data_IF_795875294304
#
_entry.id   IF_795875294304
#
_cell.length_a   1.000
_cell.length_b   1.000
_cell.length_c   1.000
_cell.angle_alpha   90.00
_cell.angle_beta   90.00
_cell.angle_gamma   90.00
#
_symmetry.space_group_name_H-M   'P 1'
#
loop_
_entity.id
_entity.type
_entity.pdbx_description
1 polymer ?
#
# COMPACT_ATOMS: atom_id res chain seq x y z
N UNK A 1 -14.39 19.14 -25.31
CA UNK A 1 -14.18 17.94 -24.33
C UNK A 1 -12.54 18.13 -24.00
N UNK A 2 -11.84 18.23 -23.06
CA UNK A 2 -10.51 18.18 -23.21
C UNK A 2 -10.62 16.99 -22.45
N UNK A 3 -9.70 15.62 -23.49
CA UNK A 3 -9.20 14.64 -22.78
C UNK A 3 -8.19 14.76 -21.46
N UNK A 4 -8.23 14.64 -20.56
CA UNK A 4 -7.41 14.50 -19.64
C UNK A 4 -6.66 12.97 -20.29
N UNK A 5 -5.50 13.30 -20.38
CA UNK A 5 -4.54 12.10 -20.63
C UNK A 5 -4.12 12.26 -19.06
N UNK A 6 -3.58 11.22 -18.41
CA UNK A 6 -2.80 11.06 -17.26
C UNK A 6 -1.67 11.81 -17.42
N UNK A 7 -1.15 12.34 -16.40
CA UNK A 7 0.39 12.81 -16.63
C UNK A 7 1.55 11.83 -17.18
N UNK A 8 1.52 12.47 -18.31
CA UNK A 8 2.69 11.61 -19.13
C UNK A 8 3.56 11.19 -17.90
N UNK A 9 3.98 10.39 -17.75
CA UNK A 9 5.47 10.23 -16.53
C UNK A 9 6.64 10.61 -17.82
N UNK A 10 6.75 11.74 -17.89
CA UNK A 10 7.64 12.47 -18.19
C UNK A 10 8.77 12.70 -17.00
N UNK A 11 9.67 12.40 -17.49
CA UNK A 11 11.30 12.50 -16.18
C UNK A 11 11.56 13.92 -16.02
N UNK A 12 10.20 15.02 -15.60
CA UNK A 12 10.14 16.30 -15.30
C UNK A 12 10.97 15.41 -13.63
N UNK A 13 12.22 15.89 -13.75
CA UNK A 13 13.46 15.71 -12.68
C UNK A 13 13.11 16.22 -11.21
N UNK A 14 11.78 17.14 -10.96
CA UNK A 14 10.83 17.92 -10.45
C UNK A 14 10.30 17.48 -9.72
N UNK A 15 9.71 17.44 -8.54
CA UNK A 15 8.34 16.87 -7.69
C UNK A 15 8.48 18.25 -7.30
N UNK A 16 6.73 18.41 -6.75
CA UNK A 16 6.26 19.10 -6.19
C UNK A 16 5.33 18.88 -5.12
N UNK A 17 6.14 19.40 -3.84
CA UNK A 17 5.82 18.95 -2.27
C UNK A 17 5.13 20.24 -1.87
N UNK A 18 3.73 19.97 -1.29
CA UNK A 18 3.17 20.93 -0.38
C UNK A 18 3.35 20.59 1.14
N UNK A 19 3.87 21.34 1.83
CA UNK A 19 4.14 21.45 3.67
C UNK A 19 3.32 22.18 4.28
N UNK A 20 2.84 22.14 5.46
CA UNK A 20 2.52 22.55 6.49
C UNK A 20 3.49 22.72 7.87
N UNK A 21 3.35 23.68 8.52
CA UNK A 21 4.29 24.27 9.80
C UNK A 21 3.71 23.39 11.28
N UNK A 22 4.56 22.82 11.62
CA UNK A 22 3.97 21.15 12.14
C UNK A 22 4.35 21.90 13.69
N UNK A 23 4.90 22.74 14.48
CA UNK A 23 5.06 23.19 15.45
C UNK A 23 3.91 23.61 16.27
N UNK A 24 3.90 23.20 17.73
CA UNK A 24 2.98 23.36 18.66
C UNK A 24 2.33 24.83 18.72
N UNK A 25 3.26 25.98 18.32
CA UNK A 25 3.29 27.04 18.20
C UNK A 25 3.49 27.68 16.84
N UNK A 26 2.96 27.25 15.45
CA UNK A 26 2.71 27.90 14.38
C UNK A 26 3.35 29.30 13.93
N UNK A 27 3.01 29.93 14.60
CA UNK A 27 3.11 31.35 14.17
C UNK A 27 4.23 31.98 15.57
N UNK A 28 5.02 31.06 16.19
CA UNK A 28 5.45 31.81 17.18
C UNK A 28 7.22 32.01 16.39
N UNK A 29 7.78 33.28 16.72
CA UNK A 29 9.19 33.34 15.83
C UNK A 29 10.25 32.66 17.13
N UNK A 30 10.03 32.50 18.24
CA UNK A 30 11.04 31.37 19.18
C UNK A 30 11.69 30.18 18.94
N UNK A 31 10.76 29.67 17.93
CA UNK A 31 11.19 28.13 17.33
C UNK A 31 11.64 28.31 15.81
N UNK A 32 12.24 27.45 15.35
CA UNK A 32 12.95 27.09 13.99
C UNK A 32 11.61 26.23 13.85
N UNK A 33 11.28 26.57 12.83
CA UNK A 33 9.75 26.43 11.99
C UNK A 33 10.42 24.74 11.14
N UNK A 34 9.48 23.73 12.13
CA UNK A 34 9.34 22.36 11.76
C UNK A 34 8.61 22.20 10.41
N UNK A 35 9.03 21.49 9.80
CA UNK A 35 7.70 21.37 8.01
C UNK A 35 7.35 19.82 8.19
N UNK A 36 5.80 19.53 8.16
CA UNK A 36 5.62 17.99 7.95
C UNK A 36 5.36 18.24 6.50
N UNK A 37 4.92 16.74 5.81
CA UNK A 37 4.54 16.85 4.43
C UNK A 37 3.11 16.50 4.59
N UNK A 38 2.06 16.57 3.50
CA UNK A 38 1.43 16.25 3.38
C UNK A 38 1.08 14.86 2.77
N UNK A 39 0.20 13.90 3.02
CA UNK A 39 -0.17 12.92 2.13
C UNK A 39 0.10 12.84 1.23
N UNK A 40 0.56 11.53 0.26
CA UNK A 40 0.81 11.80 -1.68
C UNK A 40 -0.76 12.63 -2.25
N UNK A 41 -1.52 11.86 -1.84
CA UNK A 41 -2.73 11.94 -2.28
C UNK A 41 -3.44 13.11 -1.47
N UNK A 42 -3.86 14.03 -0.66
CA UNK A 42 -3.38 14.81 -0.07
C UNK A 42 -2.79 16.38 -0.92
N UNK A 43 -1.36 16.13 -1.10
CA UNK A 43 -0.81 17.05 -1.60
C UNK A 43 -0.53 16.94 -3.29
N UNK A 44 -1.10 15.63 -4.19
CA UNK A 44 -1.94 15.75 -5.59
C UNK A 44 -3.45 16.49 -5.37
N UNK A 45 -4.35 16.55 -4.24
CA UNK A 45 -5.26 16.93 -4.79
C UNK A 45 -5.45 18.98 -4.43
N UNK A 46 -4.53 19.23 -3.45
CA UNK A 46 -3.52 20.47 -3.51
C UNK A 46 -3.32 21.01 -4.87
N UNK A 47 -2.23 20.40 -5.19
CA UNK A 47 -1.59 20.57 -6.85
C UNK A 47 -2.70 21.28 -7.31
N UNK A 48 -3.05 20.33 -7.43
CA UNK A 48 -4.42 19.86 -9.09
C UNK A 48 -5.18 21.26 -8.68
N UNK A 49 -5.75 21.63 -7.55
CA UNK A 49 -6.28 22.76 -7.15
C UNK A 49 -5.37 24.09 -7.75
N UNK A 50 -4.48 24.15 -7.22
CA UNK A 50 -3.39 25.37 -7.33
C UNK A 50 -3.48 25.42 -9.02
N UNK A 51 -2.82 24.46 -9.67
CA UNK A 51 -3.00 24.66 -11.07
C UNK A 51 -4.45 25.22 -11.81
N UNK A 52 -5.41 24.45 -11.61
CA UNK A 52 -6.60 25.17 -11.88
C UNK A 52 -6.80 26.58 -11.10
N UNK A 53 -5.86 27.13 -10.46
CA UNK A 53 -6.11 28.42 -10.35
C UNK A 53 -7.76 28.77 -9.23
N UNK A 54 -7.63 27.62 -8.40
CA UNK A 54 -8.96 27.28 -7.40
C UNK A 54 -8.35 28.40 -6.19
N UNK A 55 -9.53 29.56 -5.72
CA UNK A 55 -8.85 30.15 -4.65
C UNK A 55 -8.37 29.08 -3.31
N UNK A 56 -9.24 27.98 -3.15
CA UNK A 56 -8.89 27.03 -1.93
C UNK A 56 -8.66 25.67 -2.60
N UNK A 57 -8.00 24.97 -1.81
CA UNK A 57 -8.13 22.62 -1.95
C UNK A 57 -8.89 22.52 -1.04
N UNK A 58 -10.09 21.81 -0.78
CA UNK A 58 -10.48 21.13 0.18
C UNK A 58 -10.05 19.89 0.37
N UNK A 59 -9.74 19.46 1.85
CA UNK A 59 -9.56 18.38 2.13
C UNK A 59 -10.51 17.87 3.07
N UNK A 60 -10.19 16.72 3.76
CA UNK A 60 -10.89 16.04 4.81
C UNK A 60 -11.03 16.61 6.03
N UNK A 61 -9.79 16.89 6.70
CA UNK A 61 -9.71 17.56 7.64
C UNK A 61 -9.75 19.21 7.65
N UNK A 62 -9.33 19.82 6.93
CA UNK A 62 -8.86 21.14 6.65
C UNK A 62 -8.93 21.65 5.15
N UNK A 63 -9.03 22.77 5.00
CA UNK A 63 -8.44 23.66 3.37
C UNK A 63 -7.41 24.16 3.27
N UNK A 64 -7.07 24.55 2.16
CA UNK A 64 -5.99 25.36 2.00
C UNK A 64 -6.51 26.90 1.79
N UNK A 65 -6.14 27.54 2.00
CA UNK A 65 -6.39 28.67 1.38
C UNK A 65 -4.91 29.47 0.96
N UNK A 66 -4.87 29.49 -0.38
CA UNK A 66 -3.46 29.93 -1.54
C UNK A 66 -3.45 31.11 -1.45
N UNK A 67 -4.69 32.19 -1.01
CA UNK A 67 -4.18 33.90 -0.92
C UNK A 67 -3.39 33.93 0.29
N UNK A 68 -3.66 33.45 1.57
CA UNK A 68 -3.27 33.46 2.62
C UNK A 68 -2.30 32.50 2.82
N UNK A 69 -2.09 31.87 2.04
CA UNK A 69 -0.56 30.51 2.53
C UNK A 69 -1.05 29.65 3.38
N UNK A 70 -2.16 29.59 4.27
CA UNK A 70 -2.64 29.00 5.34
C UNK A 70 -3.97 27.42 5.03
N UNK A 71 -3.18 26.32 6.21
CA UNK A 71 -4.17 25.35 6.37
C UNK A 71 -4.69 26.05 7.45
N UNK A 72 -6.73 25.45 6.91
CA UNK A 72 -7.40 25.89 8.28
C UNK A 72 -8.38 25.13 8.34
N UNK A 73 -8.56 24.69 9.87
CA UNK A 73 -9.84 23.41 9.77
C UNK A 73 -10.59 23.64 9.22
N UNK A 74 -11.52 22.24 8.89
CA UNK A 74 -12.70 22.34 8.71
C UNK A 74 -13.85 22.64 9.71
N UNK A 75 -13.20 22.58 11.55
CA UNK A 75 -14.20 22.35 12.05
C UNK A 75 -13.53 23.48 13.33
N UNK A 76 -12.56 24.08 13.29
CA UNK A 76 -12.12 24.98 14.03
C UNK A 76 -11.35 26.34 13.68
N UNK A 77 -11.49 27.33 13.12
CA UNK A 77 -10.86 28.44 12.11
C UNK A 77 -9.73 29.30 12.83
N UNK A 78 -9.98 28.86 13.75
CA UNK A 78 -8.69 28.89 14.66
C UNK A 78 -7.58 28.33 14.90
N UNK A 79 -7.48 26.94 14.39
CA UNK A 79 -6.50 25.86 13.98
C UNK A 79 -6.10 26.36 12.62
N UNK A 80 -5.32 27.07 12.87
CA UNK A 80 -4.16 27.78 11.41
C UNK A 80 -2.83 26.98 11.35
N UNK A 81 -2.57 26.64 10.24
CA UNK A 81 -1.05 26.50 9.55
C UNK A 81 -0.45 27.17 8.81
N UNK A 82 0.84 27.58 8.82
CA UNK A 82 1.29 28.28 7.55
C UNK A 82 1.72 27.06 6.91
N UNK A 83 1.22 27.09 5.28
CA UNK A 83 2.02 26.12 4.58
C UNK A 83 2.91 26.78 3.47
N UNK A 84 3.72 25.54 2.84
CA UNK A 84 4.44 26.05 1.71
C UNK A 84 4.44 25.20 0.70
N UNK A 85 4.85 25.65 -0.54
CA UNK A 85 4.88 24.59 -1.73
C UNK A 85 6.41 25.02 -2.42
N UNK A 86 7.18 23.55 -2.06
CA UNK A 86 8.37 23.32 -2.65
C UNK A 86 8.55 22.50 -3.77
N UNK A 87 9.79 22.43 -4.74
CA UNK A 87 9.90 22.51 -5.74
C UNK A 87 11.37 22.00 -5.70
N UNK A 88 11.27 20.03 -6.06
CA UNK A 88 12.36 19.24 -4.78
C UNK A 88 12.96 18.36 -6.10
N UNK A 89 13.95 17.70 -6.25
CA UNK A 89 14.27 16.79 -7.28
C UNK A 89 13.93 15.51 -6.70
N UNK A 90 13.29 14.54 -7.46
CA UNK A 90 12.89 13.33 -7.11
C UNK A 90 13.86 12.52 -6.34
N UNK A 91 14.79 12.62 -6.52
CA UNK A 91 15.73 11.94 -5.53
C UNK A 91 15.89 12.11 -4.08
N UNK A 92 15.43 13.53 -4.08
CA UNK A 92 15.36 14.02 -2.34
C UNK A 92 13.44 13.92 -1.89
N UNK A 93 12.95 12.61 -2.48
CA UNK A 93 11.62 12.69 -1.95
C UNK A 93 11.94 11.88 -0.30
N UNK A 94 10.98 11.89 0.28
CA UNK A 94 10.86 11.47 1.61
C UNK A 94 10.44 10.15 1.35
N UNK A 95 10.38 9.17 2.15
CA UNK A 95 10.45 7.46 2.03
C UNK A 95 8.80 7.52 2.41
N UNK A 96 8.04 6.29 2.01
CA UNK A 96 6.87 6.04 2.65
C UNK A 96 6.75 5.51 4.04
N UNK A 97 7.20 5.96 4.91
CA UNK A 97 7.43 5.74 6.90
C UNK A 97 6.25 4.65 6.93
N UNK A 98 4.97 4.99 6.55
CA UNK A 98 3.57 4.27 7.34
C UNK A 98 4.02 2.99 6.13
N UNK A 99 4.50 2.62 5.53
CA UNK A 99 4.52 1.30 4.95
C UNK A 99 5.74 0.42 6.50
N UNK A 100 6.24 1.03 6.78
CA UNK A 100 7.41 0.52 7.86
C UNK A 100 6.73 0.85 9.19
N UNK A 101 6.24 1.66 9.56
CA UNK A 101 5.37 1.90 11.44
C UNK A 101 4.15 0.64 11.44
N UNK A 102 4.19 0.13 12.35
CA UNK A 102 3.06 -0.52 12.82
C UNK A 102 2.32 -1.43 11.87
N UNK A 103 3.01 -2.74 11.52
CA UNK A 103 1.24 -3.22 11.00
C UNK A 103 1.05 -3.79 12.65
N UNK A 104 -0.39 -3.53 12.89
CA UNK A 104 -0.97 -4.19 13.87
C UNK A 104 -1.51 -5.61 13.22
N UNK A 105 -0.14 -6.62 13.18
CA UNK A 105 -0.34 -7.74 13.08
C UNK A 105 -1.23 -7.88 14.59
N UNK A 106 -2.42 -8.49 14.10
CA UNK A 106 -3.67 -8.74 15.48
C UNK A 106 -2.94 -9.47 16.40
N UNK A 107 -3.18 -8.58 17.59
CA UNK A 107 -2.68 -9.91 18.92
C UNK A 107 -2.44 -11.42 18.61
N UNK A 108 -1.13 -11.69 18.62
CA UNK A 108 -0.88 -12.97 18.29
C UNK A 108 -0.93 -14.01 17.22
N UNK A 109 -1.24 -13.31 16.20
CA UNK A 109 -0.73 -13.84 14.55
C UNK A 109 0.14 -12.80 14.08
N UNK A 110 1.22 -12.72 13.36
CA UNK A 110 2.12 -11.85 12.51
C UNK A 110 1.74 -12.32 10.88
N UNK A 111 0.92 -13.59 10.73
CA UNK A 111 0.90 -14.41 9.44
C UNK A 111 -0.49 -15.27 9.75
N UNK A 112 -1.13 -15.23 8.65
CA UNK A 112 -1.97 -16.25 8.96
C UNK A 112 -1.48 -17.73 8.52
N UNK A 113 -2.74 -18.91 8.67
CA UNK A 113 -1.99 -19.89 8.37
C UNK A 113 -1.36 -20.40 7.36
N UNK A 114 -1.46 -22.09 6.64
CA UNK A 114 -0.31 -22.20 5.95
C UNK A 114 -1.79 -22.27 4.36
N UNK A 115 -1.71 -21.28 4.15
CA UNK A 115 -2.81 -21.10 2.94
C UNK A 115 -1.88 -21.61 1.43
N UNK A 116 -2.72 -21.89 0.69
CA UNK A 116 -2.26 -22.36 -0.69
C UNK A 116 -1.91 -20.96 -1.48
N UNK A 117 -1.61 -21.87 -2.99
CA UNK A 117 -1.02 -20.81 -3.91
C UNK A 117 -2.23 -19.31 -3.97
N UNK A 118 -3.33 -19.23 -3.43
CA UNK A 118 -4.20 -17.74 -3.14
C UNK A 118 -5.06 -17.55 -2.13
N UNK A 119 -4.45 -16.38 -1.63
CA UNK A 119 -4.92 -15.79 -0.50
C UNK A 119 -6.83 -16.19 -0.08
N UNK A 120 -7.07 -16.85 0.86
CA UNK A 120 -8.59 -17.19 0.99
C UNK A 120 -9.40 -16.07 0.40
N UNK A 121 -8.84 -14.24 1.09
CA UNK A 121 -9.22 -13.30 0.52
C UNK A 121 -9.69 -13.01 -0.65
N UNK A 122 -8.65 -13.50 -1.58
CA UNK A 122 -9.08 -13.61 -3.37
C UNK A 122 -10.06 -14.53 -3.41
N UNK A 123 -9.99 -15.56 -2.86
CA UNK A 123 -10.81 -16.92 -2.99
C UNK A 123 -12.59 -16.12 -2.96
N UNK A 124 -12.54 -15.25 -1.83
CA UNK A 124 -13.81 -14.92 -1.35
C UNK A 124 -14.36 -13.89 -1.86
N UNK A 125 -13.43 -12.78 -2.56
CA UNK A 125 -13.90 -11.97 -3.52
C UNK A 125 -14.17 -12.47 -4.54
N UNK A 126 -14.14 -13.80 -5.13
CA UNK A 126 -14.48 -14.12 -6.54
C UNK A 126 -15.64 -14.92 -6.58
N UNK A 127 -15.96 -15.47 -5.07
CA UNK A 127 -17.05 -16.18 -4.76
C UNK A 127 -18.48 -15.11 -4.97
N UNK A 128 -18.18 -13.84 -4.02
CA UNK A 128 -18.54 -12.60 -3.78
C UNK A 128 -19.00 -11.97 -5.37
N UNK A 129 -17.57 -11.89 -6.00
CA UNK A 129 -18.34 -11.30 -7.55
C UNK A 129 -19.33 -12.82 -8.60
N UNK A 130 -19.29 -13.85 -8.02
CA UNK A 130 -19.84 -14.78 -8.45
C UNK A 130 -18.61 -15.09 -10.56
N UNK A 131 -17.29 -15.19 -10.15
CA UNK A 131 -16.72 -15.53 -10.91
C UNK A 131 -15.77 -17.12 -10.76
N UNK A 132 -15.83 -17.78 -12.34
CA UNK A 132 -15.28 -19.34 -12.16
C UNK A 132 -13.47 -19.24 -11.72
N UNK A 133 -13.04 -20.16 -11.67
CA UNK A 133 -11.70 -19.97 -11.89
C UNK A 133 -11.17 -19.89 -12.78
N UNK A 134 -11.58 -19.70 -13.88
CA UNK A 134 -10.74 -18.33 -15.32
C UNK A 134 -11.35 -17.38 -15.04
N UNK A 135 -11.97 -16.83 -15.03
CA UNK A 135 -12.79 -15.27 -14.86
C UNK A 135 -11.74 -14.14 -14.16
N UNK A 136 -10.41 -13.98 -14.77
CA UNK A 136 -9.63 -13.33 -14.58
C UNK A 136 -9.70 -12.02 -15.86
N UNK A 137 -9.92 -11.02 -15.10
CA UNK A 137 -9.48 -9.08 -15.94
C UNK A 137 -8.98 -9.64 -17.24
N UNK A 138 -7.49 -10.14 -17.11
CA UNK A 138 -6.63 -10.06 -17.88
C UNK A 138 -6.88 -11.15 -19.03
N UNK A 139 -7.96 -11.32 -18.84
CA UNK A 139 -8.53 -13.22 -19.66
C UNK A 139 -9.37 -12.26 -20.41
N UNK A 140 -10.97 -11.72 -19.53
CA UNK A 140 -11.95 -11.71 -19.96
C UNK A 140 -12.09 -9.72 -19.86
N UNK A 141 -11.80 -9.19 -20.76
CA UNK A 141 -11.58 -8.29 -20.76
C UNK A 141 -12.76 -7.44 -20.46
N UNK A 142 -14.02 -7.93 -21.12
CA UNK A 142 -15.63 -7.25 -20.69
C UNK A 142 -16.11 -6.94 -19.42
N UNK A 143 -15.45 -7.82 -18.46
CA UNK A 143 -15.42 -7.16 -17.00
C UNK A 143 -14.81 -6.34 -16.48
N UNK A 144 -13.63 -5.79 -17.21
CA UNK A 144 -13.00 -4.89 -16.31
C UNK A 144 -13.87 -3.70 -16.03
N UNK A 145 -14.83 -3.13 -16.93
CA UNK A 145 -15.56 -1.48 -17.00
C UNK A 145 -16.19 -2.18 -15.17
N UNK A 146 -16.79 -3.41 -15.16
CA UNK A 146 -17.88 -3.04 -14.24
C UNK A 146 -16.78 -3.68 -12.56
N UNK A 147 -15.59 -4.21 -13.09
CA UNK A 147 -14.55 -4.04 -11.45
C UNK A 147 -14.06 -2.81 -11.44
N UNK A 148 -14.02 -2.09 -12.38
CA UNK A 148 -13.31 -0.62 -11.74
C UNK A 148 -14.31 0.50 -11.15
N UNK A 149 -15.83 -0.28 -11.63
CA UNK A 149 -16.53 0.64 -10.91
C UNK A 149 -17.03 0.30 -9.48
N UNK A 150 -16.97 -0.70 -9.46
CA UNK A 150 -17.15 -1.86 -8.06
C UNK A 150 -16.32 -1.17 -7.19
N UNK A 151 -14.44 -1.44 -7.62
CA UNK A 151 -13.44 -0.60 -6.59
C UNK A 151 -13.90 0.80 -6.46
N UNK A 152 -13.93 1.93 -7.58
CA UNK A 152 -14.15 3.04 -7.68
C UNK A 152 -15.30 3.13 -6.33
N UNK A 153 -16.57 2.79 -6.28
CA UNK A 153 -17.81 2.52 -5.22
C UNK A 153 -17.07 1.88 -4.13
N UNK A 154 -16.85 0.97 -3.66
CA UNK A 154 -16.07 0.18 -2.42
C UNK A 154 -14.59 1.13 -2.14
N UNK A 155 -13.56 1.60 -2.80
CA UNK A 155 -13.02 2.96 -2.26
C UNK A 155 -13.93 4.35 -1.25
N UNK A 156 -14.58 4.35 -1.87
CA UNK A 156 -15.40 5.94 -1.54
C UNK A 156 -16.32 5.57 -0.36
N UNK A 157 -16.96 4.16 -0.50
CA UNK A 157 -17.42 3.38 0.81
C UNK A 157 -16.38 3.47 2.64
N UNK A 158 -15.46 2.69 1.57
CA UNK A 158 -14.47 2.58 2.96
C UNK A 158 -13.75 4.07 3.68
N UNK A 159 -13.43 4.73 2.65
CA UNK A 159 -13.27 6.35 2.93
C UNK A 159 -14.06 7.05 3.83
N UNK A 160 -15.29 7.17 3.25
CA UNK A 160 -16.59 7.15 4.45
C UNK A 160 -16.14 6.71 5.92
N UNK A 161 -16.20 5.36 6.02
CA UNK A 161 -16.03 4.37 7.36
C UNK A 161 -14.67 5.10 8.16
N UNK A 162 -13.48 5.61 7.12
CA UNK A 162 -12.29 5.56 7.92
C UNK A 162 -12.41 7.48 7.89
N UNK A 163 -13.20 8.32 7.72
CA UNK A 163 -13.20 9.35 7.48
C UNK A 163 -12.39 10.11 6.63
N UNK A 164 -12.16 9.65 5.53
CA UNK A 164 -11.08 9.77 4.65
C UNK A 164 -12.04 10.11 2.98
N UNK A 165 -13.13 10.61 2.97
CA UNK A 165 -14.24 10.66 1.92
C UNK A 165 -13.77 11.93 1.04
N UNK A 166 -12.96 12.49 0.62
CA UNK A 166 -12.30 13.57 -0.24
C UNK A 166 -11.18 12.86 -1.03
N UNK A 167 -10.21 12.26 -0.17
CA UNK A 167 -9.31 11.16 -0.47
C UNK A 167 -10.18 10.13 -1.69
N UNK A 168 -10.90 9.43 -0.76
CA UNK A 168 -11.89 8.56 -1.49
C UNK A 168 -12.78 8.84 -3.08
N UNK A 169 -13.15 9.96 -2.80
CA UNK A 169 -13.32 10.66 -4.01
C UNK A 169 -12.35 10.67 -4.85
N UNK A 170 -11.29 11.26 -5.05
CA UNK A 170 -9.84 11.01 -5.89
C UNK A 170 -9.49 10.12 -6.22
N UNK A 171 -8.82 8.91 -5.48
CA UNK A 171 -8.88 7.32 -6.13
C UNK A 171 -9.94 7.28 -6.82
N UNK A 172 -11.19 7.45 -6.14
CA UNK A 172 -12.32 6.58 -7.56
C UNK A 172 -11.87 7.45 -8.66
N UNK A 173 -12.19 8.82 -8.73
CA UNK A 173 -11.80 9.41 -9.85
C UNK A 173 -11.11 9.07 -11.05
N UNK A 174 -9.92 8.97 -10.26
CA UNK A 174 -8.49 8.54 -11.05
C UNK A 174 -9.13 7.25 -11.55
N UNK A 175 -9.68 5.93 -10.69
CA UNK A 175 -9.63 4.88 -11.07
C UNK A 175 -10.55 4.11 -12.12
N UNK A 176 -11.76 5.11 -11.88
CA UNK A 176 -12.91 5.50 -13.49
C UNK A 176 -12.04 6.29 -14.59
N UNK A 177 -11.26 7.04 -14.97
CA UNK A 177 -10.68 7.70 -15.81
C UNK A 177 -10.31 6.57 -16.20
N UNK A 178 -9.61 5.57 -16.01
CA UNK A 178 -8.88 4.41 -16.95
C UNK A 178 -9.73 2.72 -17.09
N UNK A 179 -11.24 3.35 -16.74
CA UNK A 179 -11.99 1.95 -16.28
C UNK A 179 -12.25 1.41 -18.02
N UNK A 180 -12.00 2.17 -19.23
CA UNK A 180 -11.65 1.37 -20.53
C UNK A 180 -10.74 1.70 -20.84
N UNK A 181 -9.20 2.11 -20.69
CA UNK A 181 -8.11 1.77 -21.47
C UNK A 181 -7.74 0.36 -21.07
N UNK A 182 -8.54 -0.94 -20.52
CA UNK A 182 -7.66 -1.92 -20.81
C UNK A 182 -6.83 -2.81 -19.73
N UNK A 183 -6.74 -4.02 -19.57
CA UNK A 183 -5.95 -4.11 -18.05
C UNK A 183 -4.81 -4.07 -17.65
N UNK A 184 -3.96 -3.51 -18.55
CA UNK A 184 -2.57 -3.56 -18.41
C UNK A 184 -2.77 -1.33 -17.83
N UNK A 185 -3.18 -1.00 -18.35
CA UNK A 185 -3.43 0.63 -18.21
C UNK A 185 -3.88 0.52 -16.53
N UNK A 186 -5.67 -0.48 -16.24
CA UNK A 186 -5.64 -0.31 -14.90
C UNK A 186 -5.32 -0.73 -14.28
N UNK A 187 -4.13 -2.05 -13.97
CA UNK A 187 -3.04 -2.73 -13.51
C UNK A 187 -2.01 -1.44 -12.80
N UNK A 188 -1.73 -0.86 -13.83
CA UNK A 188 -0.45 0.11 -13.79
C UNK A 188 -0.99 1.35 -13.00
N UNK A 189 -2.85 1.68 -13.00
CA UNK A 189 -3.27 2.47 -12.20
C UNK A 189 -3.33 1.98 -10.97
N UNK A 190 -3.72 0.64 -10.53
CA UNK A 190 -4.21 0.28 -9.50
C UNK A 190 -3.06 0.17 -8.54
N UNK A 191 -1.76 -0.35 -9.09
CA UNK A 191 -0.28 -0.14 -8.53
C UNK A 191 0.19 1.44 -7.83
N UNK A 192 0.10 2.02 -9.11
CA UNK A 192 0.42 3.58 -8.64
C UNK A 192 -0.53 4.33 -6.98
N UNK A 193 -2.04 3.41 -7.36
CA UNK A 193 -2.80 3.72 -6.52
C UNK A 193 -2.43 3.24 -4.90
N UNK A 194 -1.92 1.80 -4.98
CA UNK A 194 -1.54 1.32 -3.94
C UNK A 194 -0.17 1.93 -3.52
N UNK A 195 0.84 2.55 -3.80
CA UNK A 195 1.62 3.21 -3.72
C UNK A 195 1.97 4.04 -2.83
N UNK A 196 0.81 5.14 -3.33
CA UNK A 196 0.51 6.67 -2.36
C UNK A 196 0.21 6.35 -0.79
N UNK A 197 0.46 7.14 -0.35
CA UNK A 197 0.39 7.22 1.16
C UNK A 197 -0.90 7.66 1.07
N UNK A 198 -1.54 7.04 1.37
CA UNK A 198 -3.39 6.91 1.53
C UNK A 198 -3.98 5.51 2.79
N UNK A 199 -5.15 6.10 2.91
CA UNK A 199 -5.89 4.58 3.46
C UNK A 199 -6.13 3.96 2.86
N UNK A 200 -6.05 3.69 1.61
CA UNK A 200 -6.32 2.70 0.56
C UNK A 200 -5.44 1.02 0.79
N UNK A 201 -4.52 1.00 0.64
CA UNK A 201 -3.26 0.08 1.07
C UNK A 201 -3.56 -0.30 2.27
N UNK A 202 -3.60 0.45 3.56
CA UNK A 202 -3.76 0.71 4.91
C UNK A 202 -5.05 -0.74 5.31
N UNK A 203 -6.03 0.54 4.47
CA UNK A 203 -7.18 -0.78 5.41
C UNK A 203 -7.29 -1.69 4.18
N UNK A 204 -7.07 -2.18 3.04
CA UNK A 204 -6.94 -3.26 2.65
C UNK A 204 -5.69 -4.31 2.72
N UNK A 205 -4.35 -3.81 3.24
CA UNK A 205 -3.89 -4.77 3.65
C UNK A 205 -4.29 -5.20 5.53
N UNK A 206 -4.95 -4.33 5.92
CA UNK A 206 -5.46 -4.80 7.28
C UNK A 206 -6.47 -5.63 7.18
N UNK A 207 -7.43 -5.31 6.57
CA UNK A 207 -8.01 -6.42 6.01
C UNK A 207 -7.91 -8.04 6.05
N UNK A 208 -6.53 -8.05 4.79
CA UNK A 208 -6.09 -9.11 4.39
C UNK A 208 -5.68 -9.92 5.37
N UNK A 209 -4.79 -9.56 6.22
CA UNK A 209 -3.88 -9.55 7.58
C UNK A 209 -4.78 -10.45 8.73
N UNK A 210 -6.49 -10.11 8.69
CA UNK A 210 -7.29 -11.02 9.52
C UNK A 210 -7.71 -12.36 9.05
N UNK A 211 -7.26 -12.57 7.95
CA UNK A 211 -7.68 -13.98 7.17
C UNK A 211 -7.04 -15.34 8.07
N UNK A 212 -7.97 -15.62 8.57
CA UNK A 212 -7.70 -17.19 9.42
C UNK A 212 -7.63 -16.55 10.54
N UNK A 213 -7.71 -15.49 11.16
CA UNK A 213 -8.49 -14.89 12.56
C UNK A 213 -9.76 -15.53 12.73
N UNK A 214 -10.12 -16.13 13.53
CA UNK A 214 -11.83 -16.60 13.94
C UNK A 214 -12.39 -15.51 14.81
N UNK A 215 -11.68 -14.77 15.35
CA UNK A 215 -12.14 -13.91 16.33
C UNK A 215 -13.01 -12.62 15.34
N UNK A 216 -11.85 -12.23 14.14
CA UNK A 216 -12.34 -10.68 13.59
C UNK A 216 -12.54 -11.64 12.03
N UNK A 217 -13.37 -13.01 11.80
CA UNK A 217 -13.99 -13.31 10.40
C UNK A 217 -14.61 -11.94 10.18
N UNK A 218 -15.34 -12.13 10.68
CA UNK A 218 -16.38 -10.94 10.34
C UNK A 218 -16.08 -9.59 10.12
N UNK A 219 -15.15 -8.99 9.89
CA UNK A 219 -14.28 -7.67 9.95
C UNK A 219 -13.81 -7.90 8.76
N UNK A 220 -12.85 -8.95 8.81
CA UNK A 220 -12.20 -8.69 6.54
C UNK A 220 -13.46 -9.65 5.91
N UNK A 221 -14.55 -10.12 6.58
CA UNK A 221 -15.04 -10.73 5.45
C UNK A 221 -16.19 -9.37 4.66
N UNK A 222 -16.64 -8.50 6.00
CA UNK A 222 -17.22 -7.24 5.16
C UNK A 222 -16.63 -6.10 4.50
N UNK A 223 -15.49 -6.20 4.17
CA UNK A 223 -14.29 -5.76 3.19
C UNK A 223 -14.16 -6.42 1.99
N UNK A 224 -14.97 -7.23 1.72
CA UNK A 224 -15.04 -8.19 0.87
C UNK A 224 -15.54 -7.22 -0.75
N UNK A 225 -16.84 -7.18 -0.25
CA UNK A 225 -17.46 -6.23 -1.19
C UNK A 225 -16.90 -4.57 -1.74
N UNK A 226 -16.27 -4.37 -0.73
CA UNK A 226 -15.92 -2.80 -0.80
C UNK A 226 -14.39 -2.70 -1.30
N UNK A 227 -13.47 -3.47 -0.73
CA UNK A 227 -11.86 -3.77 -0.92
C UNK A 227 -11.57 -4.80 -1.90
N UNK A 228 -12.72 -5.56 -1.94
CA UNK A 228 -12.36 -6.86 -3.17
C UNK A 228 -12.36 -6.95 -4.42
N UNK A 229 -13.10 -6.15 -5.25
CA UNK A 229 -12.80 -5.35 -6.44
C UNK A 229 -11.55 -4.91 -6.90
N UNK A 230 -10.98 -3.72 -6.17
CA UNK A 230 -9.28 -3.56 -6.08
C UNK A 230 -8.40 -4.17 -6.04
N UNK A 231 -8.75 -5.13 -5.32
CA UNK A 231 -7.73 -5.96 -4.70
C UNK A 231 -7.33 -7.23 -5.71
N UNK A 232 -8.68 -7.68 -6.77
CA UNK A 232 -9.00 -8.27 -7.86
C UNK A 232 -8.15 -7.57 -8.89
N UNK A 233 -8.47 -6.65 -9.10
CA UNK A 233 -7.55 -5.87 -10.28
C UNK A 233 -5.99 -5.37 -10.05
N UNK A 234 -5.41 -5.21 -8.72
CA UNK A 234 -4.54 -5.01 -8.50
C UNK A 234 -3.61 -6.96 -8.19
N UNK A 235 -4.21 -7.79 -8.04
CA UNK A 235 -3.72 -9.36 -7.94
C UNK A 235 -3.43 -9.79 -9.95
N UNK A 236 -4.69 -9.07 -10.26
CA UNK A 236 -4.37 -10.02 -11.75
C UNK A 236 -3.35 -9.32 -12.80
N UNK A 237 -2.29 -9.41 -11.97
CA UNK A 237 -0.79 -8.77 -12.96
C UNK A 237 -0.81 -9.34 -14.56
N UNK A 238 -1.13 -8.42 -15.48
CA UNK A 238 -1.10 -8.99 -16.55
C UNK A 238 0.69 -8.98 -17.68
N UNK A 239 1.45 -8.33 -16.72
CA UNK A 239 2.75 -8.51 -17.07
C UNK A 239 3.38 -9.61 -16.38
N UNK A 240 2.89 -10.37 -15.42
CA UNK A 240 3.10 -11.27 -14.51
C UNK A 240 3.40 -12.63 -15.82
N UNK A 241 4.40 -12.82 -16.35
CA UNK A 241 3.97 -13.76 -17.41
C UNK A 241 5.40 -15.17 -17.06
N UNK A 242 5.51 -14.64 -16.34
CA UNK A 242 6.99 -15.54 -15.62
C UNK A 242 7.18 -15.97 -13.84
N UNK A 243 7.13 -17.11 -13.31
CA UNK A 243 7.46 -16.81 -11.87
C UNK A 243 9.21 -16.23 -11.36
N UNK A 244 9.23 -15.39 -10.50
CA UNK A 244 10.39 -14.93 -10.18
C UNK A 244 10.77 -15.87 -9.38
N UNK A 245 12.66 -16.63 -9.51
CA UNK A 245 12.85 -17.37 -9.12
C UNK A 245 14.62 -16.64 -8.48
N UNK A 246 15.16 -17.23 -7.66
CA UNK A 246 16.41 -16.68 -7.20
C UNK A 246 16.45 -15.29 -7.13
N UNK A 247 16.16 -14.51 -6.24
CA UNK A 247 16.58 -13.09 -5.37
C UNK A 247 16.24 -12.87 -4.49
N UNK A 248 16.65 -11.68 -3.76
CA UNK A 248 17.09 -11.23 -2.58
C UNK A 248 16.19 -10.16 -2.58
N UNK A 249 15.51 -10.39 -1.79
CA UNK A 249 14.28 -9.06 -1.40
C UNK A 249 14.50 -8.61 0.31
N UNK A 250 14.08 -7.22 0.55
CA UNK A 250 14.64 -6.81 1.84
C UNK A 250 13.55 -6.20 2.37
N UNK A 251 12.85 -6.07 3.60
CA UNK A 251 12.05 -4.95 3.85
C UNK A 251 12.52 -4.76 5.52
N UNK A 252 12.44 -3.68 5.82
CA UNK A 252 12.16 -3.17 7.07
C UNK A 252 10.84 -3.31 7.71
N UNK A 253 10.88 -3.06 8.93
CA UNK A 253 9.25 -3.11 9.91
C UNK A 253 9.80 -2.85 11.48
N UNK A 254 9.04 -2.51 12.18
CA UNK A 254 8.98 -2.61 13.75
C UNK A 254 8.15 -3.23 14.22
N UNK A 255 8.44 -4.15 14.95
CA UNK A 255 7.75 -5.65 15.27
C UNK A 255 7.82 -5.31 16.92
N UNK A 256 7.25 -5.77 17.68
CA UNK A 256 7.13 -5.89 19.11
C UNK A 256 7.82 -7.49 19.59
N UNK A 257 8.09 -7.12 20.83
CA UNK A 257 9.15 -8.63 21.46
C UNK A 257 8.00 -10.06 21.14
N UNK A 258 7.16 -9.71 21.43
CA UNK A 258 6.22 -10.95 21.22
C UNK A 258 6.28 -11.38 19.95
N UNK A 259 5.81 -10.67 18.53
CA UNK A 259 6.12 -10.61 17.51
C UNK A 259 7.64 -11.54 17.13
N UNK A 260 8.72 -10.73 17.63
CA UNK A 260 10.40 -11.29 17.26
C UNK A 260 10.39 -12.97 18.08
N UNK A 261 9.42 -12.70 19.24
CA UNK A 261 9.95 -14.79 19.80
C UNK A 261 8.99 -15.67 19.19
N UNK A 262 8.05 -14.98 18.40
CA UNK A 262 7.16 -16.03 17.17
C UNK A 262 8.17 -16.75 16.13
N UNK A 263 8.98 -15.52 15.62
CA UNK A 263 9.70 -15.71 14.64
C UNK A 263 10.76 -16.40 15.18
N UNK A 264 11.51 -16.48 16.24
CA UNK A 264 12.73 -16.82 16.76
C UNK A 264 12.14 -18.26 16.77
N UNK A 265 10.97 -18.77 17.77
CA UNK A 265 10.50 -19.92 17.97
C UNK A 265 10.28 -20.99 16.34
N UNK A 266 9.77 -20.05 15.06
CA UNK A 266 9.43 -20.41 14.04
C UNK A 266 10.74 -21.16 13.43
N UNK A 267 11.88 -20.72 13.76
CA UNK A 267 13.65 -20.63 13.24
C UNK A 267 13.77 -22.02 13.66
N UNK A 268 13.11 -22.58 15.00
CA UNK A 268 13.67 -23.81 15.97
C UNK A 268 13.17 -25.22 15.31
N UNK A 269 12.44 -25.34 13.97
CA UNK A 269 11.74 -26.38 13.12
C UNK A 269 11.47 -25.70 11.72
N UNK A 270 12.26 -26.40 11.00
CA UNK A 270 12.29 -26.26 9.40
C UNK A 270 11.09 -27.09 9.27
N UNK A 271 9.76 -27.37 9.54
CA UNK A 271 8.56 -27.74 9.08
C UNK A 271 8.49 -26.59 9.42
N UNK A 272 8.18 -25.62 10.33
CA UNK A 272 6.98 -24.49 10.68
C UNK A 272 6.99 -23.42 9.23
N UNK A 273 6.19 -22.81 8.99
CA UNK A 273 5.64 -22.24 7.49
C UNK A 273 4.61 -20.74 8.01
N UNK A 274 4.95 -20.06 7.94
CA UNK A 274 4.28 -18.78 8.01
C UNK A 274 3.99 -17.99 6.08
N UNK A 275 2.57 -17.71 6.04
CA UNK A 275 2.43 -16.98 4.78
C UNK A 275 1.88 -15.52 4.91
N UNK A 276 2.08 -14.57 3.64
CA UNK A 276 1.92 -13.09 3.94
C UNK A 276 0.42 -13.47 3.61
N UNK A 277 -0.36 -13.09 4.17
CA UNK A 277 -2.10 -12.88 4.16
C UNK A 277 -2.57 -11.83 2.64
N UNK A 278 -1.47 -10.69 3.21
CA UNK A 278 -1.47 -9.28 2.28
C UNK A 278 -0.63 -8.99 1.45
N UNK A 279 -0.82 -7.97 0.70
CA UNK A 279 0.49 -7.66 -0.19
C UNK A 279 1.06 -6.92 0.68
N UNK A 280 2.52 -7.52 0.77
CA UNK A 280 3.93 -7.33 1.24
C UNK A 280 4.82 -6.58 0.29
N UNK A 281 4.74 -5.20 0.53
CA UNK A 281 5.16 -4.46 -0.54
C UNK A 281 7.23 -5.02 0.15
N UNK A 282 7.77 -5.09 -0.62
CA UNK A 282 9.81 -5.21 -0.24
C UNK A 282 10.45 -4.58 -1.53
N UNK A 283 11.72 -3.97 -0.79
CA UNK A 283 12.91 -3.58 -1.35
C UNK A 283 14.22 -4.36 -2.22
N UNK A 284 14.83 -4.26 -3.29
CA UNK A 284 16.06 -4.43 -4.18
C UNK A 284 16.93 -4.24 -3.38
N UNK A 285 16.99 -3.05 -2.82
CA UNK A 285 17.69 -1.93 -2.31
C UNK A 285 17.50 -2.00 -0.41
N UNK A 286 18.34 -2.91 0.00
CA UNK A 286 18.49 -3.11 1.58
C UNK A 286 19.07 -2.11 2.16
N UNK A 287 19.78 -1.23 1.42
CA UNK A 287 20.43 0.13 2.25
C UNK A 287 19.06 0.76 2.79
N UNK A 288 18.28 0.97 1.69
CA UNK A 288 16.45 2.00 2.05
C UNK A 288 16.17 0.73 2.58
N UNK A 289 16.04 -0.26 2.64
CA UNK A 289 15.30 -1.29 3.74
C UNK A 289 15.64 -1.14 4.91
N UNK A 290 17.02 -0.75 5.47
CA UNK A 290 17.15 -0.75 6.63
C UNK A 290 17.36 0.42 7.24
N UNK A 291 16.99 1.55 6.71
CA UNK A 291 16.58 2.88 7.35
C UNK A 291 15.68 2.98 8.58
N UNK A 292 14.69 2.00 7.98
CA UNK A 292 13.46 1.73 9.15
C UNK A 292 13.22 0.57 9.52
N UNK A 293 12.36 1.11 10.63
CA UNK A 293 12.22 -0.27 12.13
C UNK A 293 12.97 -0.26 12.80
N UNK A 294 12.38 -1.48 13.72
CA UNK A 294 13.53 -2.18 14.65
C UNK A 294 14.05 -3.89 14.44
N UNK A 295 13.55 -3.73 12.87
CA UNK A 295 13.41 -5.21 12.45
C UNK A 295 13.69 -5.10 10.68
N UNK A 296 15.04 -5.82 10.40
CA UNK A 296 15.27 -6.12 8.94
C UNK A 296 15.00 -7.57 8.35
N UNK A 297 14.18 -7.66 7.19
CA UNK A 297 13.95 -8.57 6.47
C UNK A 297 14.74 -9.08 5.79
N UNK A 298 15.47 -10.23 5.27
CA UNK A 298 16.30 -10.20 4.12
C UNK A 298 15.51 -12.04 3.41
N UNK A 299 14.97 -11.81 2.77
CA UNK A 299 13.76 -12.87 1.81
C UNK A 299 14.65 -13.16 0.90
N UNK A 300 14.91 -14.63 1.04
CA UNK A 300 15.47 -15.21 0.00
C UNK A 300 14.58 -15.86 -1.11
N UNK A 301 14.14 -15.48 -1.88
CA UNK A 301 12.83 -15.95 -3.15
C UNK A 301 13.53 -17.31 -3.83
N UNK A 302 12.92 -18.14 -3.63
CA UNK A 302 13.17 -19.50 -3.95
C UNK A 302 12.05 -19.11 -5.25
N UNK A 303 10.47 -19.37 -5.07
CA UNK A 303 9.33 -19.38 -6.09
C UNK A 303 8.36 -18.02 -5.20
N UNK A 304 8.04 -16.87 -5.94
CA UNK A 304 6.76 -16.68 -5.44
C UNK A 304 6.59 -15.41 -6.67
N UNK A 305 5.06 -15.46 -7.06
CA UNK A 305 4.42 -14.00 -7.20
C UNK A 305 4.54 -12.45 -7.20
N UNK A 306 5.25 -11.63 -7.68
CA UNK A 306 6.32 -10.79 -7.47
C UNK A 306 6.19 -9.31 -8.55
N UNK A 307 5.32 -8.49 -8.30
CA UNK A 307 5.08 -7.62 -8.93
C UNK A 307 6.53 -6.60 -9.08
N UNK A 308 7.09 -5.85 -10.14
CA UNK A 308 7.95 -5.09 -10.19
C UNK A 308 7.42 -3.79 -10.04
N UNK A 309 7.30 -2.77 -8.92
CA UNK A 309 6.68 -1.44 -8.50
C UNK A 309 7.49 -0.71 -9.05
N UNK A 310 8.85 -0.29 -9.81
CA UNK A 310 9.65 0.41 -9.10
C UNK A 310 9.89 1.70 -10.60
N UNK A 311 8.99 1.35 -11.00
CA UNK A 311 8.81 2.49 -12.37
C UNK A 311 7.22 2.88 -12.56
N UNK A 312 6.49 2.20 -11.68
CA UNK A 312 5.29 2.89 -11.60
C UNK A 312 4.46 3.54 -10.12
N UNK A 313 5.49 3.22 -8.97
CA UNK A 313 5.66 3.41 -7.59
C UNK A 313 6.08 4.91 -7.49
N UNK A 314 5.18 5.94 -6.92
CA UNK A 314 5.60 7.28 -6.42
C UNK A 314 6.74 7.58 -5.58
N UNK A 315 7.33 6.30 -5.38
CA UNK A 315 8.35 6.53 -4.83
C UNK A 315 9.34 5.44 -5.07
N UNK A 316 10.18 5.79 -6.76
CA UNK A 316 11.08 4.65 -7.56
C UNK A 316 11.91 4.33 -6.88
N UNK A 317 12.38 5.62 -6.14
CA UNK A 317 14.31 5.00 -5.60
C UNK A 317 14.14 4.28 -3.98
N UNK A 318 13.15 3.51 -3.67
CA UNK A 318 12.59 2.30 -2.92
C UNK A 318 12.73 1.16 -3.54
N UNK A 319 12.94 1.12 -5.23
CA UNK A 319 13.10 -0.34 -6.20
C UNK A 319 12.04 -1.38 -5.51
N UNK A 320 10.80 -0.88 -5.38
CA UNK A 320 9.66 -1.78 -4.34
C UNK A 320 9.76 -2.74 -5.49
N UNK A 321 9.16 -4.08 -4.80
CA UNK A 321 8.60 -5.39 -5.43
C UNK A 321 7.60 -5.73 -4.36
N UNK A 322 6.24 -5.99 -4.88
CA UNK A 322 5.25 -6.13 -4.02
C UNK A 322 4.78 -7.94 -4.46
N UNK A 323 5.08 -8.43 -3.40
CA UNK A 323 5.05 -9.74 -2.68
C UNK A 323 3.23 -10.28 -3.01
N UNK A 324 2.49 -11.12 -3.91
CA UNK A 324 1.38 -11.35 -3.41
C UNK A 324 1.05 -11.90 -2.39
N UNK A 325 -0.24 -11.77 -2.18
CA UNK A 325 -1.21 -12.48 -1.05
C UNK A 325 -0.76 -13.68 -0.94
N UNK A 326 -0.87 -14.69 0.03
CA UNK A 326 -0.46 -16.02 -0.21
C UNK A 326 0.58 -16.73 -0.09
N UNK A 327 1.43 -15.96 -0.64
CA UNK A 327 3.18 -16.08 -0.55
C UNK A 327 3.18 -16.88 0.66
N UNK A 328 4.13 -18.14 0.73
CA UNK A 328 4.70 -19.02 1.98
C UNK A 328 6.30 -18.34 2.28
N UNK A 329 6.57 -18.33 3.45
CA UNK A 329 7.84 -18.08 3.72
C UNK A 329 8.14 -19.46 5.11
N UNK A 330 9.32 -19.46 5.11
CA UNK A 330 10.72 -20.17 6.46
C UNK A 330 10.95 -19.17 6.98
N UNK A 331 11.12 -19.53 8.28
CA UNK A 331 12.82 -18.90 9.16
C UNK A 331 14.03 -19.39 9.00
N UNK A 332 14.79 -18.77 8.55
CA UNK A 332 16.18 -19.58 8.35
C UNK A 332 16.95 -19.19 9.59
N UNK A 333 17.11 -18.05 9.97
CA UNK A 333 17.38 -17.45 10.96
C UNK A 333 16.70 -16.49 11.75
N UNK A 334 17.50 -15.67 13.13
CA UNK A 334 17.10 -14.66 13.39
C UNK A 334 18.67 -14.29 14.20
N UNK A 335 18.74 -12.99 14.03
CA UNK A 335 20.20 -12.58 15.10
C UNK A 335 19.89 -11.26 15.14
N UNK A 336 20.70 -11.00 16.34
CA UNK A 336 20.22 -9.10 16.56
C UNK A 336 21.66 -8.56 16.45
N UNK A 337 21.70 -7.72 15.90
CA UNK A 337 23.04 -6.58 15.21
C UNK A 337 22.87 -5.81 16.50
N UNK A 338 23.38 -5.40 17.17
CA UNK A 338 24.17 -4.39 18.29
C UNK A 338 24.71 -3.41 17.63
N UNK A 339 25.46 -3.29 16.54
CA UNK A 339 25.73 -1.84 16.01
C UNK A 339 24.30 -1.02 15.76
N UNK A 340 23.83 -1.92 14.79
CA UNK A 340 22.59 -1.34 14.10
C UNK A 340 21.51 -1.13 15.21
N UNK A 341 21.61 -1.43 16.38
CA UNK A 341 20.01 -2.17 17.10
C UNK A 341 18.70 -2.56 16.52
N UNK A 342 19.52 -3.95 15.50
CA UNK A 342 18.00 -4.31 14.65
C UNK A 342 18.12 -5.43 15.23
N UNK A 343 17.05 -6.50 14.98
CA UNK A 343 16.92 -7.87 14.42
C UNK A 343 16.86 -8.07 13.28
N UNK A 344 17.62 -8.89 12.83
CA UNK A 344 18.03 -9.40 11.30
C UNK A 344 16.89 -10.82 11.09
N UNK A 345 16.10 -10.80 10.49
CA UNK A 345 15.53 -12.41 10.07
C UNK A 345 15.60 -12.86 8.85
N UNK A 346 16.29 -13.60 8.19
CA UNK A 346 16.05 -14.47 7.67
C UNK A 346 15.12 -15.89 6.93
N UNK A 347 14.14 -15.05 5.70
CA UNK A 347 13.39 -16.05 5.39
C UNK A 347 13.48 -16.62 4.09
N UNK A 348 13.30 -17.47 3.41
CA UNK A 348 13.10 -18.47 2.51
C UNK A 348 11.66 -18.30 2.20
N UNK A 349 11.51 -17.88 0.55
CA UNK A 349 9.98 -17.39 0.21
C UNK A 349 10.04 -18.58 -0.94
N UNK A 350 8.35 -19.29 -0.26
CA UNK A 350 8.05 -20.44 -1.58
C UNK A 350 6.37 -20.38 -1.95
N UNK A 351 6.25 -20.32 -2.76
CA UNK A 351 4.68 -20.89 -3.10
C UNK A 351 3.94 -22.22 -2.84
N UNK A 352 3.41 -22.31 -2.08
CA UNK A 352 3.27 -23.85 -1.39
C UNK A 352 2.02 -23.85 -2.33
N UNK A 353 1.61 -25.11 -2.39
CA UNK A 353 0.37 -25.86 -2.68
C UNK A 353 -0.45 -26.72 -1.49
N UNK A 354 -1.35 -25.64 -0.79
CA UNK A 354 -2.03 -26.29 0.33
C UNK A 354 -3.01 -27.68 -0.26
N UNK A 355 -2.66 -29.07 0.22
CA UNK A 355 -4.28 -29.75 0.03
C UNK A 355 -5.61 -29.50 0.00
N UNK A 356 -5.79 -28.64 0.85
CA UNK A 356 -7.60 -28.73 1.40
C UNK A 356 -7.84 -27.74 0.08
N UNK A 357 -7.15 -26.59 -0.37
CA UNK A 357 -7.72 -25.30 -1.41
C UNK A 357 -7.56 -25.54 -2.98
N UNK A 358 -6.62 -26.84 -3.14
CA UNK A 358 -5.87 -27.54 -4.48
C UNK A 358 -6.95 -27.61 -5.47
N UNK A 359 -8.36 -27.94 -4.92
CA UNK A 359 -9.88 -28.00 -5.65
C UNK A 359 -10.20 -26.49 -5.96
N UNK A 360 -10.05 -25.73 -5.89
CA UNK A 360 -10.37 -24.20 -6.39
C UNK A 360 -9.51 -23.75 -7.53
N UNK A 361 -8.87 -24.30 -8.08
CA UNK A 361 -8.20 -24.05 -9.52
C UNK A 361 -9.05 -24.58 -10.24
#
# INVERSE_FOLDING_TARGET
MASYAPPTLNNSLKTVEWMWQSNPHPFSKREPATWSHYSDLENLIIEEAFQDKKPRAQLDDYFIDFKSNLQISNTDDRKQRPIKRVVSKTEDKHLREARFMDLPVSYGRSFGGEYGWVSPFVIEVRRDLKLEPDDLPSKKPSMIPMLVEKAACGIVEEGKHVGKPREAEELAKMLREKKNAGMEEVWKLCVYLYSLESFLYKTLNAAMRLVGDKEHEQVWRSKIRTMGPFCLLLWDDPFNTKLTTKKTLYRGATLTKEQIDVYAKMAEDDKDYGSFQAYTSCSRNRGKAEEFGNTLFIMEVEFAFIADLSSLSQYSAEEEELITPGVSFRVLSIKFDPTKNKHVIHLELRQRFSGEYSTFL
#
